data_IF_372070066332
#
_entry.id   IF_372070066332
#
_cell.length_a   1.000
_cell.length_b   1.000
_cell.length_c   1.000
_cell.angle_alpha   90.00
_cell.angle_beta   90.00
_cell.angle_gamma   90.00
#
_symmetry.space_group_name_H-M   'P 1'
#
loop_
_entity.id
_entity.type
_entity.pdbx_description
1 polymer ?
#
# COMPACT_ATOMS: atom_id res chain seq x y z
N UNK A 1 -28.38 -5.62 -1.01
CA UNK A 1 -28.10 -3.92 -2.25
C UNK A 1 -26.89 -4.32 -3.00
N UNK A 2 -26.97 -3.79 -4.33
CA UNK A 2 -25.98 -4.02 -5.28
C UNK A 2 -24.83 -2.75 -5.26
N UNK A 3 -23.91 -3.48 -4.78
CA UNK A 3 -22.64 -2.36 -4.82
C UNK A 3 -22.35 -1.59 -6.15
N UNK A 4 -22.54 -0.21 -5.82
CA UNK A 4 -22.19 0.45 -6.80
C UNK A 4 -21.22 0.10 -7.41
N UNK A 5 -21.13 0.62 -9.24
CA UNK A 5 -19.75 -0.28 -9.76
C UNK A 5 -18.95 0.77 -9.50
N UNK A 6 -17.65 0.88 -9.19
CA UNK A 6 -16.48 0.81 -9.43
C UNK A 6 -16.80 2.50 -10.08
N UNK A 7 -15.99 3.97 -10.24
CA UNK A 7 -15.84 4.64 -11.08
C UNK A 7 -14.73 4.14 -11.96
N UNK A 8 -14.52 4.40 -13.09
CA UNK A 8 -13.08 4.06 -14.01
C UNK A 8 -11.66 4.75 -13.15
N UNK A 9 -11.95 5.90 -12.81
CA UNK A 9 -11.29 6.77 -12.02
C UNK A 9 -10.26 6.02 -10.39
N UNK A 10 -11.48 5.40 -9.98
CA UNK A 10 -11.12 3.83 -9.02
C UNK A 10 -10.07 2.87 -9.49
N UNK A 11 -10.25 2.11 -10.34
CA UNK A 11 -9.59 1.19 -11.09
C UNK A 11 -8.50 1.39 -11.46
N UNK A 12 -7.88 2.92 -12.05
CA UNK A 12 -7.00 3.23 -12.37
C UNK A 12 -6.21 3.78 -11.20
N UNK A 13 -6.60 3.98 -10.06
CA UNK A 13 -5.17 4.08 -9.19
C UNK A 13 -4.48 2.74 -8.55
N UNK A 14 -3.69 3.16 -7.53
CA UNK A 14 -3.39 2.34 -6.74
C UNK A 14 -4.09 1.74 -5.49
N UNK A 15 -4.19 0.87 -5.06
CA UNK A 15 -5.00 0.00 -4.17
C UNK A 15 -5.90 0.95 -3.22
N UNK A 16 -7.23 0.85 -3.42
CA UNK A 16 -8.34 0.98 -2.82
C UNK A 16 -8.39 1.16 -0.79
N UNK A 17 -7.68 -0.15 -0.88
CA UNK A 17 -7.44 -0.61 0.62
C UNK A 17 -6.47 0.12 1.28
N UNK A 18 -6.65 0.77 2.56
CA UNK A 18 -5.72 1.87 3.43
C UNK A 18 -4.60 0.97 3.44
N UNK A 19 -3.34 1.87 3.78
CA UNK A 19 -2.39 1.99 4.07
C UNK A 19 -2.42 1.03 5.89
N UNK A 20 -2.00 0.21 6.67
CA UNK A 20 -1.64 -0.19 7.58
C UNK A 20 -0.76 0.09 8.65
N UNK A 21 -0.92 0.25 9.80
CA UNK A 21 0.03 0.61 10.95
C UNK A 21 0.89 -0.76 10.90
N UNK A 22 2.31 -0.54 11.45
CA UNK A 22 3.09 -1.74 11.57
C UNK A 22 2.47 -3.14 12.34
N UNK A 23 1.88 -3.26 13.19
CA UNK A 23 1.48 -3.76 14.08
C UNK A 23 0.37 -4.37 13.63
N UNK A 24 -0.76 -3.54 12.90
CA UNK A 24 -1.62 -4.35 12.14
C UNK A 24 -1.37 -4.95 10.95
N UNK A 25 -0.25 -4.73 10.51
CA UNK A 25 0.13 -5.95 9.06
C UNK A 25 0.59 -6.92 9.85
N UNK A 26 1.87 -7.17 11.32
CA UNK A 26 2.10 -7.91 11.72
C UNK A 26 0.41 -9.34 12.16
N UNK A 27 -0.61 -8.64 12.67
CA UNK A 27 -1.69 -9.53 12.85
C UNK A 27 -2.11 -9.65 11.49
N UNK A 28 -2.35 -9.30 10.67
CA UNK A 28 -2.92 -9.63 9.62
C UNK A 28 -1.85 -10.73 8.96
N UNK A 29 -0.64 -10.83 8.97
CA UNK A 29 0.28 -11.39 8.54
C UNK A 29 0.07 -13.05 9.01
N UNK A 30 0.22 -12.59 10.95
CA UNK A 30 -0.35 -14.11 11.87
C UNK A 30 -1.66 -14.53 11.68
N UNK A 31 -2.37 -13.86 11.51
CA UNK A 31 -3.33 -14.72 10.71
C UNK A 31 -4.05 -15.31 10.00
N UNK A 32 -3.36 -14.76 8.70
CA UNK A 32 -3.12 -15.59 7.61
C UNK A 32 -2.34 -16.65 7.41
N UNK A 33 -0.93 -16.48 8.08
CA UNK A 33 -0.56 -17.72 8.42
C UNK A 33 -0.86 -18.85 9.11
N UNK A 34 -2.17 -18.59 10.23
CA UNK A 34 -2.51 -19.38 11.03
C UNK A 34 -3.68 -20.14 10.09
N UNK A 35 -4.37 -19.79 8.62
CA UNK A 35 -5.24 -20.21 8.21
C UNK A 35 -4.46 -21.34 7.02
N UNK A 36 -5.10 -22.42 7.18
CA UNK A 36 -4.15 -23.51 6.25
C UNK A 36 -4.42 -23.62 5.14
N UNK A 37 -5.29 -23.15 4.89
CA UNK A 37 -5.71 -23.54 2.30
C UNK A 37 -5.93 -21.57 2.09
N UNK A 38 -5.04 -21.85 0.42
CA UNK A 38 -5.72 -20.39 0.18
C UNK A 38 -7.11 -20.14 0.33
N UNK A 39 -8.35 -21.16 0.35
CA UNK A 39 -9.45 -20.57 0.65
C UNK A 39 -10.14 -19.90 1.43
N UNK A 40 -9.66 -20.55 2.62
CA UNK A 40 -9.81 -19.66 3.96
C UNK A 40 -8.93 -18.18 4.28
N UNK A 41 -7.64 -18.56 3.56
CA UNK A 41 -7.06 -16.77 3.12
C UNK A 41 -8.09 -16.21 2.69
N UNK A 42 -8.48 -16.14 1.48
CA UNK A 42 -9.05 -15.76 0.33
C UNK A 42 -10.57 -14.96 1.32
N UNK A 43 -10.87 -15.68 2.12
CA UNK A 43 -12.03 -15.79 2.84
C UNK A 43 -12.06 -14.54 3.57
N UNK A 44 -11.23 -14.96 4.53
CA UNK A 44 -10.63 -13.94 5.59
C UNK A 44 -10.50 -11.94 4.76
N UNK A 45 -9.49 -12.14 3.96
CA UNK A 45 -9.27 -11.18 2.97
C UNK A 45 -10.83 -10.47 2.64
N UNK A 46 -11.63 -11.42 1.63
CA UNK A 46 -12.55 -11.02 1.05
C UNK A 46 -13.47 -9.94 2.18
N UNK A 47 -13.75 -11.25 3.46
CA UNK A 47 -14.66 -10.80 4.21
C UNK A 47 -14.40 -9.53 5.96
N UNK A 48 -12.99 -9.37 5.48
CA UNK A 48 -12.42 -8.65 6.75
C UNK A 48 -11.89 -7.75 6.57
N UNK A 49 -10.78 -8.18 5.44
CA UNK A 49 -9.51 -7.01 5.21
C UNK A 49 -10.49 -5.95 3.72
N UNK A 50 -11.42 -5.56 3.27
CA UNK A 50 -11.95 -5.19 2.14
C UNK A 50 -12.32 -4.09 1.92
N UNK A 51 -12.07 -3.64 3.28
CA UNK A 51 -12.76 -2.44 3.70
C UNK A 51 -11.98 -0.84 2.80
N UNK A 52 -12.65 0.45 2.73
CA UNK A 52 -12.19 1.41 1.95
C UNK A 52 -12.79 2.66 2.82
N UNK A 53 -12.14 3.55 2.61
CA UNK A 53 -12.64 4.86 3.18
C UNK A 53 -12.92 6.15 2.04
N UNK A 54 -14.20 6.64 1.86
CA UNK A 54 -13.70 7.53 0.76
C UNK A 54 -14.31 9.02 1.64
N UNK A 55 -13.55 9.96 0.75
CA UNK A 55 -13.98 11.62 1.11
C UNK A 55 -14.49 12.51 0.10
N UNK A 56 -15.78 13.20 0.06
CA UNK A 56 -16.42 13.76 -1.34
C UNK A 56 -15.64 12.93 -2.69
N UNK A 57 -15.95 11.57 -2.35
CA UNK A 57 -15.69 10.74 -3.66
C UNK A 57 -14.27 10.39 -3.91
N UNK A 58 -13.33 10.41 -3.07
CA UNK A 58 -11.91 10.12 -3.42
C UNK A 58 -11.93 9.51 -2.15
N UNK A 59 -10.74 8.25 -2.58
CA UNK A 59 -10.55 7.38 -1.66
C UNK A 59 -9.46 7.68 -0.78
N UNK A 60 -9.49 7.28 0.12
CA UNK A 60 -8.32 7.66 1.86
C UNK A 60 -7.77 6.54 2.15
N UNK A 61 -6.80 6.49 1.89
CA UNK A 61 -5.55 4.91 2.04
C UNK A 61 -4.93 5.18 3.44
N UNK A 62 -4.28 6.86 3.68
CA UNK A 62 -3.44 7.37 4.89
C UNK A 62 -4.63 6.60 6.25
N UNK A 63 -4.23 6.13 7.21
CA UNK A 63 -4.72 5.22 8.49
C UNK A 63 -4.74 6.81 9.55
N UNK A 64 -3.99 7.43 9.50
CA UNK A 64 -4.26 9.13 10.58
C UNK A 64 -5.34 9.66 9.86
N UNK A 65 -5.43 10.02 8.70
CA UNK A 65 -6.94 10.50 8.43
C UNK A 65 -8.14 10.10 8.60
N UNK A 66 -8.56 8.50 8.45
CA UNK A 66 -9.01 7.29 8.89
C UNK A 66 -9.66 7.50 10.47
N UNK A 67 -8.47 7.27 11.26
CA UNK A 67 -8.81 7.29 12.52
C UNK A 67 -8.86 8.48 13.14
N UNK A 68 -8.63 9.75 12.50
CA UNK A 68 -9.62 10.90 13.02
C UNK A 68 -10.95 11.39 12.68
N UNK A 69 -11.51 10.28 12.35
CA UNK A 69 -12.90 10.00 11.37
C UNK A 69 -13.14 11.59 10.93
N UNK A 70 -12.58 12.03 10.18
CA UNK A 70 -12.40 13.52 9.32
C UNK A 70 -13.99 13.78 8.85
N UNK A 71 -14.25 14.97 8.92
CA UNK A 71 -15.36 15.04 8.37
C UNK A 71 -16.12 14.86 6.82
N UNK A 72 -17.20 13.66 6.85
CA UNK A 72 -17.49 12.88 4.82
C UNK A 72 -16.69 12.15 4.72
N UNK A 73 -16.17 11.44 5.78
CA UNK A 73 -15.14 9.96 6.01
C UNK A 73 -16.52 9.43 5.50
N UNK A 74 -16.67 7.92 4.42
CA UNK A 74 -17.49 7.45 4.52
C UNK A 74 -16.74 6.04 4.56
N UNK A 75 -17.11 4.83 4.96
CA UNK A 75 -17.08 3.30 5.35
C UNK A 75 -17.45 2.77 4.07
N UNK A 76 -16.80 1.81 3.16
CA UNK A 76 -17.54 1.46 2.28
C UNK A 76 -16.50 -0.35 2.35
N UNK A 77 -17.40 -1.47 1.37
CA UNK A 77 -16.61 -2.73 1.50
C UNK A 77 -16.68 -2.88 -0.14
N UNK A 78 -15.28 -3.42 -0.42
CA UNK A 78 -15.07 -3.68 -1.67
C UNK A 78 -15.66 -4.87 -1.80
N UNK A 79 -16.69 -4.94 -2.84
CA UNK A 79 -17.38 -6.18 -3.50
C UNK A 79 -16.01 -7.56 -4.72
N UNK A 80 -17.03 -8.37 -4.10
CA UNK A 80 -16.06 -9.30 -5.19
C UNK A 80 -16.46 -8.96 -6.91
N UNK A 81 -17.24 -7.92 -6.84
CA UNK A 81 -17.31 -7.76 -8.61
C UNK A 81 -15.75 -6.64 -8.71
N UNK A 82 -15.74 -5.34 -7.67
CA UNK A 82 -15.17 -4.43 -7.74
C UNK A 82 -13.63 -5.06 -7.50
N UNK A 83 -13.30 -5.61 -6.55
CA UNK A 83 -12.22 -6.69 -6.19
C UNK A 83 -11.78 -7.32 -7.90
N UNK A 84 -12.47 -8.43 -8.54
CA UNK A 84 -12.38 -8.97 -9.63
C UNK A 84 -12.14 -8.06 -10.87
N UNK A 85 -12.47 -7.03 -11.32
CA UNK A 85 -12.73 -6.08 -12.32
C UNK A 85 -10.97 -4.78 -11.72
N UNK A 86 -10.79 -4.88 -10.90
CA UNK A 86 -9.00 -3.80 -10.45
C UNK A 86 -8.31 -5.35 -10.30
N UNK A 87 -8.37 -6.36 -9.78
CA UNK A 87 -7.32 -7.65 -10.72
C UNK A 87 -7.42 -7.87 -11.72
N UNK A 88 -8.52 -7.71 -12.36
CA UNK A 88 -8.18 -8.49 -13.77
C UNK A 88 -7.63 -7.19 -14.88
N UNK A 89 -7.87 -5.37 -14.17
CA UNK A 89 -7.19 -4.27 -15.14
C UNK A 89 -5.48 -4.37 -14.35
N UNK A 90 -5.27 -5.03 -13.34
CA UNK A 90 -3.66 -4.90 -12.69
C UNK A 90 -2.94 -6.12 -13.20
N UNK A 91 -3.35 -7.60 -13.53
CA UNK A 91 -2.54 -8.46 -13.71
C UNK A 91 -2.92 -8.88 -15.54
N UNK A 92 -3.58 -7.88 -16.26
CA UNK A 92 -3.96 -8.12 -17.50
C UNK A 92 -4.00 -9.19 -17.94
N UNK A 93 -5.48 -10.02 -16.63
CA UNK A 93 -5.38 -11.72 -17.21
C UNK A 93 -6.99 -11.62 -17.00
N UNK A 94 -8.12 -12.01 -17.34
CA UNK A 94 -9.16 -12.68 -17.55
C UNK A 94 -8.99 -12.66 -16.14
N UNK A 95 -10.54 -12.56 -14.90
CA UNK A 95 -10.83 -12.57 -13.78
C UNK A 95 -12.24 -12.08 -13.44
N UNK A 96 -13.03 -13.04 -12.53
CA UNK A 96 -14.34 -12.58 -13.11
C UNK A 96 -14.58 -12.75 -11.38
N UNK A 97 -16.10 -12.29 -11.06
CA UNK A 97 -16.54 -12.02 -9.50
C UNK A 97 -17.32 -13.87 -9.24
N UNK A 98 -17.01 -14.61 -10.65
CA UNK A 98 -17.39 -16.00 -10.50
C UNK A 98 -16.31 -16.51 -10.27
N UNK A 99 -15.15 -16.62 -10.54
CA UNK A 99 -13.33 -16.77 -10.10
C UNK A 99 -12.99 -16.62 -8.84
N UNK A 100 -13.45 -15.72 -8.14
CA UNK A 100 -13.66 -15.35 -6.52
C UNK A 100 -14.24 -16.14 -6.00
N UNK A 101 -15.43 -16.30 -5.99
CA UNK A 101 -16.49 -17.18 -5.12
C UNK A 101 -16.39 -18.55 -5.66
N UNK A 102 -15.37 -19.55 -6.81
CA UNK A 102 -15.22 -20.78 -6.68
C UNK A 102 -14.19 -20.62 -5.62
N UNK A 103 -12.63 -19.38 -5.68
CA UNK A 103 -11.64 -19.34 -5.44
C UNK A 103 -11.91 -19.62 -4.14
N UNK A 104 -12.92 -18.87 -3.06
CA UNK A 104 -13.40 -18.83 -1.89
C UNK A 104 -14.02 -20.29 -1.54
N UNK A 105 -14.83 -20.95 -2.39
CA UNK A 105 -14.90 -22.14 -2.02
C UNK A 105 -14.16 -23.10 -2.23
N UNK A 106 -12.72 -23.00 -2.68
CA UNK A 106 -12.30 -24.36 -3.26
C UNK A 106 -12.39 -25.25 -4.00
N UNK A 107 -13.26 -24.76 -4.52
CA UNK A 107 -13.69 -25.39 -6.01
C UNK A 107 -12.78 -24.97 -7.44
N UNK A 108 -12.04 -24.40 -7.32
CA UNK A 108 -10.72 -24.06 -8.19
C UNK A 108 -9.47 -23.87 -7.55
N UNK A 109 -8.44 -24.71 -8.46
CA UNK A 109 -7.19 -24.52 -7.77
C UNK A 109 -6.77 -22.87 -8.10
N UNK A 110 -5.23 -23.04 -6.54
CA UNK A 110 -5.02 -21.72 -6.58
C UNK A 110 -4.43 -20.31 -7.34
N UNK A 111 -5.01 -19.10 -8.25
CA UNK A 111 -4.88 -18.58 -9.46
C UNK A 111 -3.14 -18.64 -10.19
N UNK A 112 -2.70 -18.32 -11.04
CA UNK A 112 -2.06 -18.08 -11.94
C UNK A 112 -1.39 -17.04 -10.74
N UNK A 113 0.07 -17.02 -11.15
CA UNK A 113 1.06 -16.04 -10.47
C UNK A 113 0.52 -14.55 -10.44
N UNK A 114 0.86 -13.69 -11.83
CA UNK A 114 -0.02 -12.77 -12.32
C UNK A 114 -1.53 -12.00 -11.58
N UNK A 115 -2.27 -13.34 -11.09
CA UNK A 115 -4.03 -12.79 -10.52
C UNK A 115 -3.12 -12.83 -9.00
N UNK A 116 -2.69 -13.81 -8.55
CA UNK A 116 -1.77 -14.20 -7.17
C UNK A 116 -1.47 -12.84 -6.54
N UNK A 117 -0.34 -12.08 -7.49
CA UNK A 117 -0.23 -10.79 -7.39
C UNK A 117 -0.68 -9.58 -7.44
N UNK A 118 -1.50 -9.85 -8.00
CA UNK A 118 -2.79 -8.59 -8.10
C UNK A 118 -3.57 -8.84 -7.02
N UNK A 119 -4.13 -9.82 -6.54
CA UNK A 119 -4.63 -10.17 -5.39
C UNK A 119 -3.88 -9.96 -4.40
N UNK A 120 -3.04 -10.03 -3.76
CA UNK A 120 -1.55 -9.25 -2.46
C UNK A 120 -1.84 -7.95 -2.85
N UNK A 121 -1.40 -7.22 -4.06
CA UNK A 121 -1.57 -6.31 -3.74
C UNK A 121 -2.70 -5.62 -3.40
N UNK A 122 -4.18 -5.78 -3.98
CA UNK A 122 -4.87 -5.12 -3.87
C UNK A 122 -5.19 -5.27 -2.54
N UNK A 123 -4.89 -6.11 -1.44
CA UNK A 123 -4.38 -5.87 0.12
C UNK A 123 -3.24 -5.91 0.07
N UNK A 124 -2.54 -5.07 0.13
CA UNK A 124 -1.00 -4.36 -0.06
C UNK A 124 -0.33 -5.54 1.03
N UNK A 125 -0.39 -6.69 0.49
CA UNK A 125 0.15 -8.01 1.47
C UNK A 125 1.34 -8.40 0.38
N UNK A 126 2.29 -9.14 1.40
CA UNK A 126 3.08 -10.30 0.23
C UNK A 126 2.27 -11.46 -0.41
N UNK A 127 2.73 -11.33 -1.32
CA UNK A 127 1.81 -12.25 -2.38
C UNK A 127 2.36 -14.19 -1.92
N UNK A 128 3.57 -14.13 -1.32
CA UNK A 128 3.21 -15.66 -0.72
C UNK A 128 2.65 -15.77 0.51
N UNK A 129 1.53 -14.94 1.34
CA UNK A 129 1.07 -14.99 1.97
C UNK A 129 0.00 -15.78 1.55
N UNK A 130 -0.82 -15.77 0.56
CA UNK A 130 -1.59 -16.53 -0.34
C UNK A 130 -1.33 -17.59 -0.80
N UNK A 131 0.08 -18.32 -0.11
CA UNK A 131 0.75 -19.72 -0.98
C UNK A 131 1.08 -20.06 0.64
N UNK A 132 -0.59 -21.09 0.67
CA UNK A 132 0.06 -22.55 1.71
C UNK A 132 1.24 -22.98 1.81
N UNK A 133 1.89 -23.19 0.53
CA UNK A 133 2.70 -24.04 0.27
C UNK A 133 4.61 -23.47 1.02
N UNK A 134 4.39 -22.31 1.11
CA UNK A 134 5.62 -21.47 1.74
C UNK A 134 5.27 -21.49 3.83
N UNK A 135 6.53 -21.87 3.62
CA UNK A 135 6.66 -22.36 5.72
C UNK A 135 6.93 -20.82 6.20
N UNK A 136 5.68 -20.82 7.39
CA UNK A 136 5.48 -19.22 7.88
C UNK A 136 7.14 -18.63 8.24
N UNK A 137 8.31 -19.65 8.85
CA UNK A 137 9.77 -19.21 9.24
C UNK A 137 9.80 -18.16 7.78
N UNK A 138 9.44 -18.15 6.66
CA UNK A 138 9.87 -16.89 5.87
C UNK A 138 9.44 -16.11 5.66
N UNK A 139 8.53 -15.56 6.67
CA UNK A 139 7.51 -14.67 7.39
C UNK A 139 8.17 -13.93 8.58
N UNK A 140 9.06 -15.13 9.58
CA UNK A 140 9.64 -14.68 10.81
C UNK A 140 10.69 -13.23 11.01
N UNK A 141 11.46 -12.84 9.43
CA UNK A 141 12.30 -12.22 9.30
C UNK A 141 11.67 -11.25 8.15
N UNK A 142 10.38 -11.41 8.06
CA UNK A 142 9.63 -10.04 7.42
C UNK A 142 9.91 -8.80 8.44
N UNK A 143 10.17 -7.95 8.42
CA UNK A 143 10.56 -7.32 9.62
C UNK A 143 9.09 -7.14 10.55
N UNK A 144 9.15 -7.09 11.51
CA UNK A 144 8.15 -6.62 12.49
C UNK A 144 8.83 -5.29 12.05
N UNK A 145 7.17 -4.63 11.39
CA UNK A 145 7.01 -3.18 11.62
C UNK A 145 7.64 -3.12 13.09
N UNK A 146 8.73 -3.09 13.55
CA UNK A 146 9.07 -2.51 14.51
C UNK A 146 8.34 -0.95 15.02
N UNK A 147 7.55 -0.83 15.72
CA UNK A 147 7.63 0.54 16.31
C UNK A 147 7.93 1.52 16.23
N UNK A 148 8.51 1.98 14.63
CA UNK A 148 9.92 3.10 14.10
C UNK A 148 9.54 3.31 12.39
N UNK A 149 8.59 3.23 12.01
CA UNK A 149 7.79 3.82 11.35
C UNK A 149 7.91 5.46 11.73
N UNK A 150 9.37 6.06 11.81
CA UNK A 150 9.38 7.31 12.29
C UNK A 150 8.41 8.21 11.59
N UNK A 151 7.30 8.82 12.08
CA UNK A 151 6.45 9.62 11.65
C UNK A 151 7.25 10.63 10.76
N UNK A 152 6.86 11.17 9.37
CA UNK A 152 7.53 12.27 8.62
C UNK A 152 7.67 14.25 9.33
N UNK A 153 7.03 13.87 10.69
CA UNK A 153 7.22 14.72 12.07
C UNK A 153 8.31 14.47 12.98
N UNK A 154 9.10 13.34 13.20
CA UNK A 154 9.91 13.59 13.92
C UNK A 154 11.86 13.22 13.13
N UNK A 155 11.59 13.19 11.79
CA UNK A 155 12.26 13.46 11.03
C UNK A 155 13.25 15.21 11.74
N UNK A 156 13.83 15.23 12.23
CA UNK A 156 14.59 16.65 12.84
C UNK A 156 15.61 16.98 11.86
N UNK A 157 16.02 17.92 11.63
CA UNK A 157 16.93 18.95 11.17
C UNK A 157 17.34 18.43 9.50
N UNK A 158 19.14 17.93 9.45
CA UNK A 158 19.09 17.87 7.79
C UNK A 158 17.97 16.68 7.31
N UNK A 159 18.21 15.93 8.08
CA UNK A 159 17.33 14.47 7.09
C UNK A 159 15.40 14.90 7.14
N UNK A 160 14.94 15.73 8.11
CA UNK A 160 13.55 15.91 7.58
C UNK A 160 13.77 16.96 6.40
N UNK A 161 14.53 17.58 6.47
CA UNK A 161 14.78 18.80 5.06
C UNK A 161 14.90 18.12 3.84
N UNK A 162 16.03 17.16 3.52
CA UNK A 162 16.42 16.02 2.76
C UNK A 162 15.06 15.60 2.28
N UNK A 163 14.30 14.93 2.94
CA UNK A 163 12.61 14.12 2.93
C UNK A 163 11.80 14.97 1.97
N UNK A 164 11.37 15.95 2.31
CA UNK A 164 10.55 17.27 1.82
C UNK A 164 11.77 17.64 0.44
N UNK A 165 12.47 17.47 0.58
CA UNK A 165 12.89 18.22 -0.94
C UNK A 165 12.85 16.87 -1.92
N UNK A 166 13.35 15.49 -1.39
CA UNK A 166 13.33 14.37 -2.33
C UNK A 166 11.57 14.35 -3.02
N UNK A 167 10.43 14.48 -1.88
CA UNK A 167 9.43 14.31 -2.68
C UNK A 167 8.87 15.36 -3.08
N UNK A 168 9.71 16.89 -3.16
CA UNK A 168 8.84 18.12 -3.70
C UNK A 168 9.96 18.09 -5.52
N UNK A 169 10.73 17.20 -5.76
CA UNK A 169 11.51 16.98 -6.66
C UNK A 169 10.60 15.53 -7.55
N UNK A 170 10.12 14.80 -6.99
CA UNK A 170 9.88 13.82 -7.62
C UNK A 170 10.11 12.56 -7.49
N UNK A 171 10.85 12.47 -6.25
CA UNK A 171 11.53 11.20 -5.98
C UNK A 171 10.16 10.14 -4.87
N UNK A 172 8.83 10.23 -5.06
CA UNK A 172 8.30 9.58 -4.52
C UNK A 172 8.28 8.49 -3.97
N UNK A 173 8.97 7.91 -4.49
CA UNK A 173 9.18 6.11 -3.77
C UNK A 173 10.72 6.10 -2.90
N UNK A 174 10.86 7.19 -2.33
CA UNK A 174 11.94 7.16 -1.49
C UNK A 174 11.30 7.29 0.35
N UNK A 175 11.39 6.13 0.86
CA UNK A 175 11.21 6.31 2.48
C UNK A 175 11.68 7.04 3.14
N UNK A 176 11.49 7.54 4.13
CA UNK A 176 11.64 8.12 5.46
C UNK A 176 12.64 7.60 6.26
N UNK A 177 13.06 5.92 6.65
CA UNK A 177 13.59 4.96 6.59
C UNK A 177 14.97 4.83 6.19
N UNK A 178 14.43 4.83 4.76
CA UNK A 178 15.92 4.55 3.89
C UNK A 178 16.60 5.87 3.89
N UNK A 179 16.35 7.06 4.03
CA UNK A 179 16.98 8.50 4.07
C UNK A 179 17.45 8.34 5.26
N UNK A 180 16.97 8.08 6.22
CA UNK A 180 17.56 8.02 7.95
C UNK A 180 18.65 7.34 7.74
N UNK A 181 18.42 6.00 7.29
CA UNK A 181 19.72 4.84 7.86
C UNK A 181 20.72 5.06 6.80
N UNK A 182 20.86 5.68 5.78
CA UNK A 182 21.91 5.64 4.19
C UNK A 182 22.57 7.13 5.11
N UNK A 183 21.86 7.78 5.76
CA UNK A 183 22.12 9.31 5.95
C UNK A 183 23.22 9.15 7.49
N UNK A 184 22.30 8.50 8.15
CA UNK A 184 23.35 7.91 9.88
C UNK A 184 24.78 6.97 9.32
N UNK A 185 24.26 6.21 8.52
CA UNK A 185 26.36 5.94 7.18
C UNK A 185 26.60 6.73 6.88
N UNK A 186 26.81 7.81 6.60
CA UNK A 186 27.86 9.12 6.36
C UNK A 186 27.82 10.16 7.17
N UNK A 187 28.76 10.72 6.39
CA UNK A 187 29.34 12.24 7.62
C UNK A 187 28.62 13.21 7.56
N UNK A 188 28.88 14.31 8.19
CA UNK A 188 27.92 15.30 8.67
C UNK A 188 28.47 16.33 7.12
N UNK A 189 29.44 16.22 6.59
CA UNK A 189 29.91 16.90 5.45
C UNK A 189 29.41 15.89 4.11
N UNK A 190 29.33 14.90 4.15
CA UNK A 190 28.32 13.98 2.54
C UNK A 190 26.74 14.73 3.07
N UNK A 191 26.37 14.41 4.50
CA UNK A 191 24.92 14.62 4.35
C UNK A 191 24.39 16.51 3.93
N UNK A 192 25.50 17.50 4.18
CA UNK A 192 25.36 19.19 3.86
C UNK A 192 25.58 19.08 2.47
N UNK A 193 26.14 17.92 1.54
CA UNK A 193 26.93 18.30 0.25
C UNK A 193 25.60 17.83 -0.52
N UNK A 194 25.19 16.56 0.01
CA UNK A 194 24.03 16.31 -0.83
C UNK A 194 22.35 16.69 -0.75
N UNK A 195 22.19 17.50 0.48
CA UNK A 195 21.23 18.88 0.81
C UNK A 195 21.45 19.45 -0.04
N UNK A 196 22.31 20.41 -0.46
CA UNK A 196 22.47 21.24 -1.59
C UNK A 196 22.47 20.96 -2.96
N UNK A 197 22.86 19.44 -3.09
CA UNK A 197 22.05 18.93 -4.48
C UNK A 197 21.18 19.25 -4.87
N UNK A 198 19.59 18.29 -3.84
CA UNK A 198 18.57 18.63 -3.70
C UNK A 198 18.03 20.17 -4.06
N UNK A 199 18.37 20.80 -2.97
CA UNK A 199 18.20 22.46 -2.98
C UNK A 199 18.29 22.85 -4.58
N UNK A 200 19.54 22.62 -4.90
CA UNK A 200 19.99 23.25 -6.07
C UNK A 200 18.97 22.77 -7.03
N UNK A 201 18.62 21.46 -7.30
CA UNK A 201 17.37 20.98 -8.01
C UNK A 201 15.84 21.40 -7.98
N UNK A 202 15.79 21.61 -6.49
CA UNK A 202 14.39 21.59 -6.49
C UNK A 202 14.58 23.61 -6.83
N UNK A 203 15.21 24.18 -6.70
CA UNK A 203 15.58 25.50 -6.98
C UNK A 203 15.36 25.78 -8.78
N UNK A 204 16.31 24.80 -9.31
CA UNK A 204 16.00 24.91 -10.53
C UNK A 204 14.53 24.34 -11.28
N UNK A 205 14.27 23.59 -11.14
CA UNK A 205 12.77 23.19 -11.10
C UNK A 205 11.30 23.95 -10.83
N UNK A 206 11.81 25.37 -9.76
CA UNK A 206 11.19 26.12 -9.55
C UNK A 206 11.28 27.35 -10.51
N UNK A 207 12.28 27.62 -10.74
CA UNK A 207 12.59 28.61 -11.66
C UNK A 207 12.23 28.20 -13.30
N UNK A 208 11.98 27.12 -13.70
CA UNK A 208 11.56 26.72 -14.86
C UNK A 208 10.31 26.28 -15.30
N UNK A 209 9.64 26.12 -13.93
CA UNK A 209 8.34 26.00 -13.99
C UNK A 209 7.57 27.06 -14.88
N UNK A 210 6.63 27.21 -16.02
CA UNK A 210 6.10 28.52 -16.14
C UNK A 210 5.27 28.75 -15.83
N UNK A 211 5.32 29.78 -15.22
CA UNK A 211 4.16 30.68 -14.75
C UNK A 211 3.17 30.24 -15.86
N UNK A 212 2.12 29.83 -15.51
CA UNK A 212 0.61 29.63 -16.32
C UNK A 212 -0.38 30.62 -15.73
N UNK A 213 -0.17 32.13 -16.27
CA UNK A 213 -1.46 32.82 -16.12
C UNK A 213 -2.38 32.59 -17.05
#
# INVERSE_FOLDING_TARGET
MAGKPATPAQIDQDTPIPLRYGRDQKVLTETLLALPTFPERLTYLLDEQSDFFTVNGNIVVDPAMIDTQTEGLTRHSASAAFIAEWVQHHSKATFSRAAISQLKKGLRPPPRTAIANALAEFWRIDPRLLDPAVPAERFADAPASDDTDIPPSELTGVSGRMWELMNQIGLESVRPREISKLLGATTAEHQIDFLDVLEAIHKYQRDTRPTNS
#
